data_IF_998882383663
#
_entry.id   IF_998882383663
#
_cell.length_a   1.000
_cell.length_b   1.000
_cell.length_c   1.000
_cell.angle_alpha   90.00
_cell.angle_beta   90.00
_cell.angle_gamma   90.00
#
_symmetry.space_group_name_H-M   'P 1'
#
loop_
_entity.id
_entity.type
_entity.pdbx_description
1 polymer ?
#
# COMPACT_ATOMS: atom_id res chain seq x y z
N UNK A 1 46.24 13.16 -8.33
CA UNK A 1 45.85 12.55 -7.61
C UNK A 1 44.15 12.26 -7.29
N UNK A 2 43.77 11.32 -8.36
CA UNK A 2 42.19 10.97 -8.18
C UNK A 2 41.04 11.33 -7.15
N UNK A 3 40.07 11.68 -7.50
CA UNK A 3 39.08 11.73 -6.41
C UNK A 3 38.59 10.19 -6.51
N UNK A 4 38.25 9.95 -5.40
CA UNK A 4 37.07 8.96 -5.71
C UNK A 4 36.14 9.00 -6.67
N UNK A 5 35.68 7.82 -7.38
CA UNK A 5 34.90 8.06 -8.29
C UNK A 5 33.46 8.09 -7.66
N UNK A 6 32.56 9.20 -7.89
CA UNK A 6 31.12 9.02 -7.40
C UNK A 6 30.40 8.35 -7.12
N UNK A 7 29.31 8.22 -6.21
CA UNK A 7 29.21 7.02 -5.46
C UNK A 7 27.89 6.90 -7.32
N UNK A 8 27.82 5.47 -7.31
CA UNK A 8 26.32 5.43 -8.55
C UNK A 8 25.05 6.05 -7.89
N UNK A 9 24.27 6.82 -9.54
CA UNK A 9 23.34 7.13 -9.07
C UNK A 9 22.22 6.47 -8.56
N UNK A 10 21.47 6.70 -7.55
CA UNK A 10 20.25 5.91 -6.69
C UNK A 10 19.52 5.54 -7.76
N UNK A 11 18.50 5.02 -7.54
CA UNK A 11 17.50 4.20 -8.78
C UNK A 11 16.55 5.19 -8.65
N UNK A 12 15.90 5.52 -9.92
CA UNK A 12 14.86 6.30 -9.82
C UNK A 12 13.59 6.09 -8.91
N UNK A 13 13.18 7.42 -8.26
CA UNK A 13 11.99 7.45 -6.93
C UNK A 13 12.79 6.46 -5.82
N UNK A 14 13.59 6.38 -5.61
CA UNK A 14 14.29 6.00 -4.52
C UNK A 14 13.53 6.02 -2.89
N UNK A 15 13.67 7.84 -2.62
CA UNK A 15 12.95 7.92 -1.45
C UNK A 15 11.27 7.62 -1.78
N UNK A 16 10.62 7.52 -2.87
CA UNK A 16 9.32 7.08 -2.82
C UNK A 16 9.39 5.95 -2.25
N UNK A 17 9.90 4.81 -2.87
CA UNK A 17 10.42 3.83 -2.68
C UNK A 17 10.26 3.66 -1.36
N UNK A 18 11.44 3.97 -0.71
CA UNK A 18 11.74 3.99 0.68
C UNK A 18 9.71 4.23 2.13
N UNK A 19 9.59 5.40 1.29
CA UNK A 19 8.52 6.11 1.83
C UNK A 19 7.47 5.14 1.80
N UNK A 20 7.18 4.87 0.68
CA UNK A 20 6.26 3.47 0.10
C UNK A 20 6.57 2.04 1.52
N UNK A 21 7.63 1.73 1.60
CA UNK A 21 7.75 0.00 2.23
C UNK A 21 7.56 1.04 3.60
N UNK A 22 8.16 2.31 4.31
CA UNK A 22 7.70 2.76 5.45
C UNK A 22 6.24 3.05 5.76
N UNK A 23 5.71 3.32 4.67
CA UNK A 23 4.26 3.21 5.05
C UNK A 23 3.87 1.53 5.60
N UNK A 24 4.00 0.82 4.31
CA UNK A 24 3.47 -0.49 4.49
C UNK A 24 4.55 -1.49 5.81
N UNK A 25 5.11 -1.19 6.46
CA UNK A 25 5.88 -1.42 7.30
C UNK A 25 5.31 -0.62 8.59
N UNK A 26 4.33 0.12 8.89
CA UNK A 26 3.25 1.03 9.88
C UNK A 26 2.46 -0.11 9.90
N UNK A 27 1.63 -0.16 8.94
CA UNK A 27 0.62 -1.18 8.59
C UNK A 27 0.80 -2.76 8.41
N UNK A 28 1.84 -3.03 9.43
CA UNK A 28 1.76 -4.31 9.52
C UNK A 28 1.92 -5.21 8.20
N UNK A 29 2.44 -4.60 7.20
CA UNK A 29 2.64 -5.28 5.82
C UNK A 29 3.72 -6.29 5.73
N UNK A 30 5.00 -5.92 6.32
CA UNK A 30 6.26 -5.17 5.54
C UNK A 30 6.85 -7.45 5.80
N UNK A 31 6.13 -8.21 6.25
CA UNK A 31 6.20 -9.52 6.10
C UNK A 31 5.69 -10.48 4.69
N UNK A 32 4.66 -9.27 4.38
CA UNK A 32 4.02 -9.99 3.40
C UNK A 32 4.83 -9.64 1.75
N UNK A 33 4.31 -11.11 0.96
CA UNK A 33 5.10 -11.25 -0.25
C UNK A 33 4.56 -10.45 -1.31
N UNK A 34 2.96 -10.14 -1.23
CA UNK A 34 2.10 -9.21 -1.68
C UNK A 34 2.91 -7.55 -1.75
N UNK A 35 3.81 -7.11 -0.66
CA UNK A 35 3.80 -5.93 -0.23
C UNK A 35 5.30 -5.67 -1.40
N UNK A 36 5.56 -6.03 -1.35
CA UNK A 36 6.85 -6.08 -2.48
C UNK A 36 5.81 -5.69 -3.95
N UNK A 37 5.12 -6.44 -4.56
CA UNK A 37 4.26 -6.21 -5.87
C UNK A 37 3.44 -4.86 -5.60
N UNK A 38 2.81 -4.40 -4.50
CA UNK A 38 2.27 -2.97 -3.91
C UNK A 38 3.41 -2.16 -4.47
N UNK A 39 4.35 -2.16 -4.09
CA UNK A 39 6.21 -1.13 -4.14
C UNK A 39 5.69 -1.11 -5.48
N UNK A 40 6.20 -2.34 -6.08
CA UNK A 40 6.36 -2.18 -7.94
C UNK A 40 5.35 -1.56 -8.45
N UNK A 41 3.75 -1.49 -8.05
CA UNK A 41 2.68 -0.80 -8.93
C UNK A 41 2.78 0.37 -8.87
N UNK A 42 2.71 0.65 -7.09
CA UNK A 42 3.03 2.51 -7.04
C UNK A 42 4.14 2.81 -8.08
N UNK A 43 5.41 2.40 -8.26
CA UNK A 43 6.76 2.92 -8.93
C UNK A 43 5.94 2.63 -10.06
N UNK A 44 5.66 2.19 -10.65
CA UNK A 44 5.56 2.31 -12.40
C UNK A 44 4.66 3.19 -12.62
N UNK A 45 3.28 4.00 -11.73
CA UNK A 45 2.93 4.48 -11.98
C UNK A 45 3.09 5.95 -11.63
N UNK A 46 4.26 6.29 -10.75
CA UNK A 46 4.30 7.37 -10.22
C UNK A 46 5.74 7.58 -11.68
N UNK A 47 6.53 6.93 -12.34
CA UNK A 47 7.02 7.22 -13.10
C UNK A 47 6.26 7.28 -14.41
N UNK A 48 5.33 6.78 -14.89
CA UNK A 48 4.22 6.83 -15.79
C UNK A 48 3.45 8.43 -15.50
N UNK A 49 3.21 8.78 -14.41
CA UNK A 49 2.51 9.99 -13.99
C UNK A 49 0.86 9.24 -14.21
N UNK A 50 0.36 8.29 -13.31
CA UNK A 50 -0.46 7.45 -14.12
C UNK A 50 -1.24 7.55 -12.30
N UNK A 51 -2.52 7.34 -12.24
CA UNK A 51 -2.82 6.78 -11.03
C UNK A 51 -3.94 5.45 -11.69
N UNK A 52 -3.90 4.26 -10.14
CA UNK A 52 -4.33 3.32 -10.48
C UNK A 52 -5.61 3.32 -10.97
N UNK A 53 -6.49 4.07 -10.82
CA UNK A 53 -8.08 4.28 -11.26
C UNK A 53 -7.80 4.97 -12.78
N UNK A 54 -7.23 5.36 -13.45
CA UNK A 54 -6.85 5.36 -14.47
C UNK A 54 -6.61 4.50 -15.44
N UNK A 55 -5.37 3.64 -14.81
CA UNK A 55 -4.93 2.25 -16.04
C UNK A 55 -6.02 0.85 -15.75
N UNK A 56 -6.25 1.01 -14.20
CA UNK A 56 -6.85 -0.44 -13.96
C UNK A 56 -5.56 -0.84 -13.20
N UNK A 57 -5.81 -1.97 -11.77
CA UNK A 57 -5.45 -2.84 -11.65
C UNK A 57 -4.92 -3.86 -12.21
N UNK A 58 -5.43 -4.34 -12.99
CA UNK A 58 -5.64 -5.93 -13.85
C UNK A 58 -4.64 -5.23 -14.76
N UNK A 59 -5.19 -4.42 -16.07
CA UNK A 59 -3.76 -3.66 -17.04
C UNK A 59 -2.48 -3.60 -16.36
N UNK A 60 -2.16 -2.94 -15.31
CA UNK A 60 -1.29 -2.61 -14.74
C UNK A 60 -0.13 -3.91 -14.45
N UNK A 61 -1.25 -4.93 -13.81
CA UNK A 61 -0.18 -6.27 -13.50
C UNK A 61 0.05 -6.70 -14.42
N UNK A 62 -1.31 -6.69 -15.94
CA UNK A 62 -0.53 -7.44 -16.91
C UNK A 62 0.93 -6.71 -17.66
N UNK A 63 1.21 -4.91 -17.23
CA UNK A 63 1.85 -4.89 -18.15
C UNK A 63 3.52 -5.29 -17.39
N UNK A 64 3.29 -5.36 -15.80
CA UNK A 64 4.17 -5.84 -15.31
C UNK A 64 4.94 -6.95 -14.29
N UNK A 65 4.25 -7.87 -14.82
CA UNK A 65 3.69 -9.68 -14.26
C UNK A 65 3.75 -10.33 -15.35
N UNK A 66 4.72 -11.33 -15.94
CA UNK A 66 3.85 -12.66 -16.66
C UNK A 66 3.02 -13.49 -16.18
N UNK A 67 2.19 -13.48 -15.31
CA UNK A 67 1.88 -13.88 -13.87
C UNK A 67 0.52 -13.06 -13.28
N UNK A 68 -0.05 -11.81 -13.98
CA UNK A 68 -0.79 -11.16 -13.65
C UNK A 68 -1.77 -11.17 -12.73
N UNK A 69 -2.56 -12.62 -12.67
CA UNK A 69 -3.76 -12.60 -11.64
C UNK A 69 -2.55 -13.29 -10.23
N UNK A 70 -1.53 -13.76 -10.58
CA UNK A 70 -0.77 -13.89 -9.46
C UNK A 70 -0.14 -12.76 -8.23
N UNK A 71 0.32 -11.51 -9.16
CA UNK A 71 0.90 -10.74 -8.88
C UNK A 71 -0.56 -9.44 -8.00
N UNK A 72 -1.70 -9.96 -8.93
CA UNK A 72 -2.86 -9.54 -7.78
C UNK A 72 -2.98 -9.83 -6.91
N UNK A 73 -3.04 -11.28 -6.84
CA UNK A 73 -4.09 -11.79 -5.88
C UNK A 73 -3.06 -11.76 -4.31
N UNK A 74 -1.91 -11.73 -4.63
CA UNK A 74 -0.95 -11.53 -3.51
C UNK A 74 -0.91 -9.86 -2.69
N UNK A 75 -1.16 -8.94 -3.84
CA UNK A 75 -1.04 -7.77 -3.23
C UNK A 75 -2.60 -7.64 -2.57
N UNK A 76 -3.38 -8.32 -3.32
CA UNK A 76 -4.64 -8.19 -2.75
C UNK A 76 -4.63 -8.99 -0.95
N UNK A 77 -3.91 -9.96 -0.62
CA UNK A 77 -4.16 -10.51 0.54
C UNK A 77 -3.03 -9.93 1.43
N UNK A 78 -2.42 -9.60 0.98
CA UNK A 78 -1.23 -8.20 1.85
C UNK A 78 -2.00 -6.97 2.14
N UNK A 79 -2.94 -6.67 1.52
CA UNK A 79 -3.61 -5.50 1.61
C UNK A 79 -4.43 -6.01 2.82
N UNK A 80 -5.36 -6.86 2.69
CA UNK A 80 -6.14 -7.52 4.11
C UNK A 80 -5.71 -7.98 4.75
N UNK A 81 -4.19 -8.25 5.09
CA UNK A 81 -3.83 -8.05 6.41
C UNK A 81 -3.52 -6.74 6.80
N UNK A 82 -3.25 -5.58 5.98
CA UNK A 82 -3.00 -3.84 6.34
C UNK A 82 -4.35 -3.57 6.80
N UNK A 83 -5.52 -4.22 6.07
CA UNK A 83 -7.01 -3.51 6.80
C UNK A 83 -7.09 -4.09 8.10
N UNK A 84 -6.77 -5.26 8.45
CA UNK A 84 -7.03 -6.52 9.51
C UNK A 84 -6.50 -5.44 10.95
N UNK A 85 -4.82 -5.38 10.37
CA UNK A 85 -4.24 -4.72 11.39
C UNK A 85 -4.30 -3.16 11.41
N UNK A 86 -4.83 -2.33 10.95
CA UNK A 86 -5.22 -0.63 11.37
C UNK A 86 -6.64 -0.52 11.95
N UNK A 87 -6.97 -2.05 11.43
CA UNK A 87 -9.01 -2.11 12.05
C UNK A 87 -8.61 -2.88 13.56
N UNK A 88 -7.71 -3.27 13.60
CA UNK A 88 -6.95 -3.56 15.46
C UNK A 88 -6.16 -2.40 16.11
N UNK A 89 -5.91 -1.67 15.53
CA UNK A 89 -5.00 0.03 16.15
C UNK A 89 -6.37 0.36 16.77
N UNK A 90 -7.49 0.60 15.37
CA UNK A 90 -8.52 1.27 16.22
C UNK A 90 -9.73 0.91 17.10
N UNK A 91 -9.65 -0.60 17.12
CA UNK A 91 -10.54 -1.25 18.36
C UNK A 91 -9.50 -1.14 19.88
N UNK A 92 -8.05 -0.96 19.69
CA UNK A 92 -7.54 -0.60 21.06
C UNK A 92 -7.38 0.56 21.41
N UNK A 93 -7.44 1.62 20.49
CA UNK A 93 -7.34 2.83 21.12
C UNK A 93 -7.38 3.69 19.69
N UNK A 94 -8.69 4.52 19.33
CA UNK A 94 -9.20 5.30 18.52
C UNK A 94 -8.03 6.73 17.95
N UNK A 95 -7.63 6.61 18.96
CA UNK A 95 -6.31 8.32 19.12
C UNK A 95 -4.86 7.56 18.16
N UNK A 96 -5.25 6.31 18.03
CA UNK A 96 -3.81 5.90 17.61
C UNK A 96 -3.21 6.40 16.32
N UNK A 97 -2.04 6.86 16.55
CA UNK A 97 -1.15 7.55 15.20
C UNK A 97 -1.97 6.56 14.01
N UNK A 98 -1.12 5.64 13.90
CA UNK A 98 -1.58 4.93 12.39
C UNK A 98 -2.72 4.98 11.65
N UNK A 99 -3.45 4.71 12.72
CA UNK A 99 -4.93 4.88 12.17
C UNK A 99 -5.87 5.92 11.87
N UNK A 100 -5.26 6.88 13.06
CA UNK A 100 -5.77 8.44 12.53
C UNK A 100 -5.58 8.81 11.20
N UNK A 101 -4.24 8.22 10.97
CA UNK A 101 -3.18 8.85 9.83
C UNK A 101 -3.82 8.06 8.49
N UNK A 102 -4.13 6.92 8.68
CA UNK A 102 -3.99 6.02 7.77
C UNK A 102 -5.28 5.64 7.13
N UNK A 103 -6.35 5.15 8.06
CA UNK A 103 -7.66 4.94 8.32
C UNK A 103 -8.46 4.86 7.10
N UNK A 104 -8.46 6.26 7.01
CA UNK A 104 -9.49 7.05 5.62
C UNK A 104 -8.65 7.56 4.57
N UNK A 105 -7.33 7.89 4.75
CA UNK A 105 -6.70 7.95 3.33
C UNK A 105 -6.14 6.98 2.38
N UNK A 106 -5.99 5.55 2.87
CA UNK A 106 -5.85 4.13 1.97
C UNK A 106 -6.73 3.50 2.35
N UNK A 107 -7.94 3.48 2.53
CA UNK A 107 -9.01 2.64 2.60
C UNK A 107 -10.56 3.39 2.82
N UNK A 108 -11.72 2.79 1.99
CA UNK A 108 -13.11 2.83 2.89
C UNK A 108 -12.86 2.95 3.67
N UNK A 109 -13.32 4.14 4.87
CA UNK A 109 -13.70 4.30 5.88
C UNK A 109 -14.42 3.38 6.32
N UNK A 110 -15.65 3.18 5.78
CA UNK A 110 -16.71 2.27 6.48
C UNK A 110 -16.16 0.85 6.50
N UNK A 111 -15.33 0.37 5.60
CA UNK A 111 -15.01 -1.03 4.97
C UNK A 111 -13.96 -1.37 6.76
N UNK A 112 -12.73 -0.17 6.85
CA UNK A 112 -12.32 -0.30 8.10
C UNK A 112 -13.71 -0.51 9.50
N UNK A 113 -14.59 0.54 9.42
CA UNK A 113 -15.40 0.28 10.79
C UNK A 113 -16.10 -1.42 10.72
N UNK A 114 -16.24 -1.73 9.31
CA UNK A 114 -17.15 -2.97 9.23
C UNK A 114 -16.00 -4.53 9.85
N UNK A 115 -14.52 -3.84 9.81
CA UNK A 115 -13.23 -4.80 10.38
C UNK A 115 -12.88 -4.51 11.19
N UNK A 116 -13.43 -3.56 11.97
CA UNK A 116 -13.23 -3.20 13.48
C UNK A 116 -14.29 -3.84 14.46
N UNK A 117 -15.54 -3.80 13.91
CA UNK A 117 -16.75 -4.45 13.98
C UNK A 117 -16.81 -6.23 13.67
N UNK A 118 -16.51 -7.01 13.02
CA UNK A 118 -15.85 -8.24 12.81
C UNK A 118 -14.31 -8.37 13.94
N UNK A 119 -13.94 -7.87 14.36
CA UNK A 119 -12.79 -8.40 15.34
C UNK A 119 -13.60 -8.06 16.55
N UNK A 120 -14.57 -7.21 16.91
CA UNK A 120 -15.16 -7.60 18.05
C UNK A 120 -16.55 -8.67 18.04
N UNK A 121 -16.25 -9.58 17.07
CA UNK A 121 -17.54 -10.61 17.11
C UNK A 121 -18.62 -9.93 16.19
N UNK A 122 -18.71 -9.07 15.48
CA UNK A 122 -20.17 -8.21 15.29
C UNK A 122 -20.25 -8.40 13.54
N UNK A 123 -20.23 -8.99 12.55
CA UNK A 123 -20.53 -9.02 11.26
C UNK A 123 -19.61 -9.40 10.56
N UNK A 124 -19.13 -9.43 8.88
CA UNK A 124 -18.42 -10.45 8.23
C UNK A 124 -17.32 -9.80 8.00
N UNK A 125 -16.64 -8.42 8.27
CA UNK A 125 -16.10 -7.82 7.84
C UNK A 125 -15.72 -6.58 6.93
N UNK A 126 -14.68 -6.34 6.61
CA UNK A 126 -14.43 -5.24 5.16
C UNK A 126 -13.61 -5.96 4.32
N UNK A 127 -13.94 -4.54 2.98
CA UNK A 127 -12.88 -5.56 2.17
C UNK A 127 -12.12 -4.14 1.72
N UNK A 128 -10.97 -4.41 1.85
CA UNK A 128 -9.83 -3.66 1.14
C UNK A 128 -9.91 -2.89 -0.29
N UNK A 129 -9.71 -2.14 -0.89
CA UNK A 129 -10.26 -1.66 -2.62
C UNK A 129 -8.55 -1.03 -2.84
N UNK A 130 -7.99 -2.31 -3.76
CA UNK A 130 -6.75 -2.22 -3.88
C UNK A 130 -6.46 -0.78 -4.99
N UNK A 131 -7.24 -0.47 -5.69
CA UNK A 131 -7.12 0.53 -6.98
C UNK A 131 -7.21 1.84 -5.77
N UNK A 132 -8.03 1.86 -4.72
CA UNK A 132 -8.36 2.76 -3.50
C UNK A 132 -6.77 3.46 -2.78
N UNK A 133 -6.20 2.23 -2.33
CA UNK A 133 -4.66 1.81 -1.28
C UNK A 133 -4.11 2.21 -2.23
N UNK A 134 -3.81 1.58 -3.94
CA UNK A 134 -2.56 2.50 -4.46
C UNK A 134 -2.74 4.08 -4.88
N UNK A 135 -4.02 4.05 -5.00
CA UNK A 135 -3.51 5.79 -5.46
C UNK A 135 -3.40 6.84 -3.83
N UNK A 136 -4.28 5.94 -2.72
CA UNK A 136 -3.85 7.15 -1.99
C UNK A 136 -2.13 6.90 -1.28
N UNK A 137 -1.45 5.46 -1.72
CA UNK A 137 -0.16 5.49 -1.22
C UNK A 137 0.52 6.51 -2.50
N UNK A 138 0.17 6.86 -4.12
CA UNK A 138 0.85 7.32 -4.40
C UNK A 138 0.78 9.19 -3.84
N UNK A 139 -0.37 9.69 -3.29
CA UNK A 139 -0.34 10.81 -2.69
C UNK A 139 0.73 10.88 -1.28
N UNK A 140 0.18 9.74 -0.79
CA UNK A 140 1.26 10.10 0.26
C UNK A 140 2.77 9.95 0.44
N UNK A 141 3.22 9.07 -1.02
CA UNK A 141 4.86 8.67 -1.19
C UNK A 141 4.97 10.47 -1.62
N UNK A 142 4.16 11.56 -2.18
CA UNK A 142 4.96 12.72 -2.91
C UNK A 142 4.74 13.39 -1.87
N UNK A 143 4.02 13.47 -0.28
CA UNK A 143 3.94 13.92 0.47
C UNK A 143 5.49 14.08 1.38
N UNK A 144 5.98 15.10 2.30
CA UNK A 144 7.24 15.62 2.58
C UNK A 144 7.22 14.83 4.44
#
# INVERSE_FOLDING_TARGET
AGRAPAPPPEPPLSRERRRIKHILSQLGMAGEKGSQDIIELCIALLQRGQTASQVGVAALCAQLSDNPKTMEQRARRALDRGLNHIASLGVEDYTNEFFTRYSARLFPFQEVRAEMAHLQGKGPGGKANLRTFLDGLLILAEEE
#
